data_IF_263606694866
#
_entry.id   IF_263606694866
#
_cell.length_a   1.000
_cell.length_b   1.000
_cell.length_c   1.000
_cell.angle_alpha   90.00
_cell.angle_beta   90.00
_cell.angle_gamma   90.00
#
_symmetry.space_group_name_H-M   'P 1'
#
loop_
_entity.id
_entity.type
_entity.pdbx_description
1 polymer ?
#
# COMPACT_ATOMS: atom_id res chain seq x y z
N UNK A 1 6.61 -7.53 -12.64
CA UNK A 1 6.51 -6.98 -11.83
C UNK A 1 5.61 -7.87 -10.15
N UNK A 2 6.65 -8.04 -9.42
CA UNK A 2 5.82 -9.15 -8.70
C UNK A 2 5.34 -7.94 -7.42
N UNK A 3 4.37 -8.45 -6.92
CA UNK A 3 3.34 -7.94 -5.08
C UNK A 3 4.07 -9.10 -4.20
N UNK A 4 4.88 -8.95 -2.90
CA UNK A 4 4.77 -9.77 -2.03
C UNK A 4 4.31 -9.15 -0.87
N UNK A 5 3.41 -9.79 -0.23
CA UNK A 5 2.82 -9.97 1.47
C UNK A 5 3.68 -10.32 2.47
N UNK A 6 3.93 -9.76 3.39
CA UNK A 6 4.73 -10.05 4.53
C UNK A 6 3.27 -10.54 5.32
N UNK A 7 3.67 -11.28 5.90
CA UNK A 7 2.61 -12.03 7.22
C UNK A 7 3.88 -12.32 8.00
N UNK A 8 3.13 -11.57 9.19
CA UNK A 8 4.37 -12.14 10.13
C UNK A 8 3.34 -13.18 11.11
N UNK A 9 3.16 -14.31 10.93
CA UNK A 9 3.15 -15.13 11.44
C UNK A 9 3.75 -15.31 12.64
N UNK A 10 3.34 -14.65 13.90
CA UNK A 10 3.75 -14.80 15.16
C UNK A 10 2.52 -16.49 15.71
N UNK A 11 3.53 -17.19 16.00
CA UNK A 11 2.97 -18.45 16.06
C UNK A 11 4.12 -19.47 16.04
N UNK A 12 5.46 -19.43 16.86
CA UNK A 12 6.34 -20.51 17.29
C UNK A 12 6.06 -21.29 18.11
N UNK A 13 5.21 -22.60 17.91
CA UNK A 13 4.96 -23.25 19.17
C UNK A 13 6.36 -23.87 19.26
N UNK A 14 7.27 -23.69 20.15
CA UNK A 14 8.74 -23.97 20.41
C UNK A 14 8.15 -25.32 20.89
N UNK A 15 8.80 -26.51 20.42
CA UNK A 15 8.95 -27.82 21.01
C UNK A 15 10.20 -27.23 22.15
N UNK A 16 9.88 -28.20 23.01
CA UNK A 16 10.78 -27.54 24.71
C UNK A 16 12.77 -28.76 23.87
N UNK A 17 12.92 -27.74 23.16
CA UNK A 17 14.16 -27.78 23.24
C UNK A 17 15.15 -27.35 24.21
N UNK A 18 16.45 -28.50 24.74
CA UNK A 18 17.29 -27.86 26.35
C UNK A 18 17.53 -26.77 26.29
N UNK A 19 17.73 -26.16 27.47
CA UNK A 19 18.12 -24.88 28.08
C UNK A 19 18.90 -24.30 27.44
N UNK A 20 19.63 -25.04 26.96
CA UNK A 20 21.30 -24.99 26.37
C UNK A 20 21.15 -24.48 25.16
N UNK A 21 20.25 -25.47 23.94
CA UNK A 21 19.93 -24.81 23.02
C UNK A 21 19.15 -23.17 22.61
N UNK A 22 18.43 -23.29 23.69
CA UNK A 22 17.67 -21.69 23.69
C UNK A 22 18.91 -20.52 24.01
N UNK A 23 19.94 -20.97 24.80
CA UNK A 23 20.70 -19.90 25.20
C UNK A 23 21.62 -19.81 23.64
N UNK A 24 22.22 -21.00 23.44
CA UNK A 24 22.87 -20.41 22.28
C UNK A 24 22.16 -19.65 21.20
N UNK A 25 21.07 -20.34 20.52
CA UNK A 25 20.19 -19.35 19.84
C UNK A 25 20.04 -17.54 20.62
N UNK A 26 20.29 -17.64 21.76
CA UNK A 26 19.87 -16.11 22.23
C UNK A 26 21.84 -15.50 22.23
N UNK A 27 22.60 -16.34 21.92
CA UNK A 27 23.98 -15.93 22.17
C UNK A 27 24.27 -15.11 20.61
N UNK A 28 23.55 -16.01 19.62
CA UNK A 28 23.57 -15.60 18.23
C UNK A 28 23.24 -14.17 17.64
N UNK A 29 22.07 -13.49 18.72
CA UNK A 29 21.30 -12.77 18.34
C UNK A 29 21.94 -11.18 19.38
N UNK A 30 22.90 -11.44 19.55
CA UNK A 30 23.73 -10.12 20.07
C UNK A 30 24.22 -9.25 18.94
N UNK A 31 23.42 -7.82 18.82
CA UNK A 31 24.02 -7.15 17.67
C UNK A 31 25.62 -7.33 17.51
N UNK A 32 26.15 -7.17 16.47
CA UNK A 32 27.16 -6.97 16.12
C UNK A 32 27.03 -5.22 15.37
N UNK A 33 28.41 -4.45 15.80
CA UNK A 33 28.20 -3.30 16.02
C UNK A 33 26.68 -2.30 15.49
N UNK A 34 25.51 -2.81 16.58
CA UNK A 34 24.51 -2.34 16.67
C UNK A 34 23.81 -2.54 14.93
N UNK A 35 24.21 -3.22 14.55
CA UNK A 35 23.14 -4.34 13.40
C UNK A 35 22.06 -5.39 14.28
N UNK A 36 21.40 -5.75 13.77
CA UNK A 36 20.53 -7.01 13.98
C UNK A 36 20.38 -8.07 12.49
N UNK A 37 20.95 -8.84 12.14
CA UNK A 37 20.85 -10.06 10.74
C UNK A 37 19.45 -10.44 11.36
N UNK A 38 18.65 -10.26 10.35
CA UNK A 38 17.52 -10.93 9.71
C UNK A 38 17.81 -12.26 8.83
N UNK A 39 17.44 -13.30 9.21
CA UNK A 39 17.45 -14.42 8.42
C UNK A 39 16.68 -14.53 7.15
N UNK A 40 17.00 -15.39 6.71
CA UNK A 40 16.69 -15.18 4.47
C UNK A 40 14.92 -16.18 5.03
N UNK A 41 13.87 -15.19 4.25
CA UNK A 41 12.32 -15.82 4.15
C UNK A 41 12.06 -15.85 3.84
N UNK A 42 11.11 -16.68 3.27
CA UNK A 42 10.45 -16.63 1.86
C UNK A 42 8.57 -15.50 2.28
N UNK A 43 8.63 -15.22 1.17
CA UNK A 43 7.85 -13.80 0.90
C UNK A 43 6.93 -14.52 0.48
N UNK A 44 5.13 -14.78 0.87
CA UNK A 44 4.37 -14.83 -0.52
C UNK A 44 3.90 -14.11 -1.43
N UNK A 45 3.87 -14.24 -2.81
CA UNK A 45 3.31 -13.68 -3.86
C UNK A 45 1.60 -13.25 -3.90
N UNK A 46 1.56 -12.16 -3.71
CA UNK A 46 -0.28 -12.40 -3.03
C UNK A 46 -0.88 -11.61 -4.67
N UNK A 47 -0.15 -10.93 -5.89
CA UNK A 47 -0.18 -10.30 -6.68
C UNK A 47 1.09 -10.41 -7.96
N UNK A 48 0.86 -10.76 -9.04
CA UNK A 48 1.84 -9.99 -10.46
C UNK A 48 0.93 -8.77 -11.00
N UNK A 49 1.39 -8.18 -11.12
CA UNK A 49 1.31 -6.61 -11.72
C UNK A 49 1.85 -5.98 -12.58
N UNK A 50 1.60 -5.22 -13.24
CA UNK A 50 2.13 -4.01 -14.11
C UNK A 50 2.98 -3.05 -13.90
N UNK A 51 2.14 -2.45 -12.63
CA UNK A 51 2.54 -1.13 -11.59
C UNK A 51 1.87 -1.41 -10.45
N UNK A 52 2.62 -0.97 -9.59
CA UNK A 52 2.34 -0.73 -7.75
C UNK A 52 2.27 1.28 -7.65
N UNK A 53 1.07 1.15 -7.19
CA UNK A 53 1.01 2.47 -6.68
C UNK A 53 0.70 2.29 -4.98
N UNK A 54 1.95 3.19 -4.74
CA UNK A 54 1.68 3.28 -2.94
C UNK A 54 1.06 4.53 -2.86
N UNK A 55 0.29 4.40 -1.92
CA UNK A 55 -0.75 5.79 -1.15
C UNK A 55 -1.70 5.63 -1.63
N UNK A 56 -3.05 6.24 -0.91
CA UNK A 56 -4.38 6.25 -1.13
C UNK A 56 -5.07 7.80 -1.38
N UNK A 57 -3.86 8.25 -1.75
CA UNK A 57 -4.70 9.72 -1.84
C UNK A 57 -5.30 10.01 -3.10
N UNK A 58 -6.35 10.84 -3.44
CA UNK A 58 -6.83 11.43 -4.88
C UNK A 58 -6.11 11.38 -5.47
N UNK A 59 -4.96 11.71 -6.03
CA UNK A 59 -4.00 12.02 -6.82
C UNK A 59 -3.56 10.04 -7.02
N UNK A 60 -3.45 9.39 -6.15
CA UNK A 60 -2.34 8.11 -6.16
C UNK A 60 -3.66 7.23 -7.46
N UNK A 61 -4.70 7.75 -6.64
CA UNK A 61 -5.94 6.95 -7.19
C UNK A 61 -6.17 7.33 -8.62
N UNK A 62 -6.38 8.68 -8.97
CA UNK A 62 -5.89 9.13 -10.39
C UNK A 62 -5.32 8.85 -10.83
N UNK A 63 -3.37 8.35 -10.53
CA UNK A 63 -2.75 7.73 -11.36
C UNK A 63 -2.82 6.30 -11.81
N UNK A 64 -3.08 5.50 -10.42
CA UNK A 64 -3.71 4.30 -11.02
C UNK A 64 -5.01 3.57 -11.72
N UNK A 65 -6.06 4.94 -11.66
CA UNK A 65 -7.20 5.09 -12.93
C UNK A 65 -6.58 4.71 -14.00
N UNK A 66 -5.96 5.98 -14.45
CA UNK A 66 -5.41 6.01 -15.91
C UNK A 66 -4.46 5.39 -16.41
N UNK A 67 -3.47 4.30 -15.49
CA UNK A 67 -2.79 3.63 -15.58
C UNK A 67 -3.33 2.39 -16.19
N UNK A 68 -4.53 2.07 -15.37
CA UNK A 68 -5.60 0.92 -15.69
C UNK A 68 -6.20 0.76 -16.63
N UNK A 69 -6.56 2.21 -17.60
CA UNK A 69 -7.42 2.77 -18.53
C UNK A 69 -6.20 2.78 -19.97
N UNK A 70 -5.28 2.43 -19.67
CA UNK A 70 -4.02 2.06 -20.70
C UNK A 70 -4.14 0.72 -20.87
N UNK A 71 -4.64 -0.12 -19.79
CA UNK A 71 -4.53 -1.78 -20.33
C UNK A 71 -3.51 -2.16 -19.63
N UNK A 72 -3.12 -1.60 -18.54
CA UNK A 72 -2.31 -2.27 -17.38
C UNK A 72 -2.43 -2.77 -15.97
N UNK A 73 -2.33 -3.77 -15.86
CA UNK A 73 -2.85 -4.84 -14.28
C UNK A 73 -2.12 -3.41 -13.45
N UNK A 74 -3.09 -2.99 -12.28
CA UNK A 74 -2.57 -2.00 -10.88
C UNK A 74 -2.87 -2.89 -10.03
N UNK A 75 -1.94 -2.53 -9.10
CA UNK A 75 -2.28 -2.32 -7.42
C UNK A 75 -2.09 -1.30 -6.45
N UNK A 76 -3.16 -0.84 -6.50
CA UNK A 76 -2.87 0.17 -5.37
C UNK A 76 -2.91 -0.70 -3.60
N UNK A 77 -1.80 0.48 -2.95
CA UNK A 77 -1.44 -0.25 -1.62
C UNK A 77 -1.63 1.11 -0.85
N UNK A 78 -2.68 1.32 -0.45
CA UNK A 78 -3.08 2.64 0.74
C UNK A 78 -2.90 2.14 2.22
N UNK A 79 -1.84 3.05 2.81
CA UNK A 79 -1.43 2.85 4.49
C UNK A 79 -2.76 3.26 5.35
N UNK A 80 -3.69 4.02 4.83
CA UNK A 80 -5.14 4.05 5.73
C UNK A 80 -6.18 3.22 5.77
N UNK A 81 -6.76 3.25 6.41
CA UNK A 81 -7.90 2.04 6.12
C UNK A 81 -9.25 2.71 5.54
N UNK A 82 -8.92 4.07 4.95
CA UNK A 82 -9.44 4.54 3.75
C UNK A 82 -8.95 5.62 2.60
N UNK A 83 -9.60 5.51 1.65
CA UNK A 83 -8.89 6.57 0.74
C UNK A 83 -9.01 8.28 0.99
N UNK A 84 -8.46 8.58 0.12
CA UNK A 84 -8.97 10.29 -0.02
C UNK A 84 -7.79 11.11 1.11
N UNK A 85 -7.03 10.23 1.63
CA UNK A 85 -6.47 10.79 2.89
C UNK A 85 -5.85 12.36 3.00
N UNK A 86 -5.82 12.94 1.70
CA UNK A 86 -5.23 14.13 1.66
C UNK A 86 -6.18 15.29 1.65
N UNK A 87 -7.72 14.89 1.17
CA UNK A 87 -8.32 15.72 0.94
C UNK A 87 -9.29 15.14 3.06
N UNK A 88 -9.70 13.55 3.11
CA UNK A 88 -10.12 13.27 4.47
C UNK A 88 -9.21 13.70 5.79
N UNK A 89 -8.30 13.34 5.34
CA UNK A 89 -7.39 13.25 6.62
C UNK A 89 -6.96 14.84 6.77
N UNK A 90 -6.82 15.99 6.23
CA UNK A 90 -6.27 17.15 5.38
C UNK A 90 -7.94 18.20 6.09
N UNK A 91 -8.95 17.58 6.18
CA UNK A 91 -10.45 18.39 6.07
C UNK A 91 -10.51 19.67 5.42
N UNK A 92 -9.74 18.79 3.71
CA UNK A 92 -9.49 20.03 3.08
C UNK A 92 -10.73 19.51 1.45
N UNK A 93 -12.28 20.06 2.25
CA UNK A 93 -13.44 19.95 1.71
C UNK A 93 -13.68 21.31 1.05
N UNK A 94 -13.01 22.02 0.98
CA UNK A 94 -13.28 23.70 0.64
C UNK A 94 -12.29 23.74 -0.98
N UNK A 95 -13.00 24.48 -1.67
CA UNK A 95 -12.86 24.92 -2.92
C UNK A 95 -12.29 26.21 -2.83
N UNK A 96 -11.70 26.97 -3.67
CA UNK A 96 -11.72 28.31 -3.95
C UNK A 96 -12.50 28.87 -5.03
N UNK A 97 -13.18 29.90 -4.81
CA UNK A 97 -14.11 30.54 -5.66
C UNK A 97 -13.85 30.76 -6.86
N UNK A 98 -14.77 30.08 -7.90
CA UNK A 98 -14.33 29.74 -9.12
C UNK A 98 -13.22 29.01 -9.87
N UNK A 99 -12.55 27.92 -8.46
CA UNK A 99 -11.84 26.92 -9.24
C UNK A 99 -12.59 26.22 -10.04
N UNK A 100 -11.82 26.08 -11.27
CA UNK A 100 -12.54 25.09 -12.72
C UNK A 100 -11.96 23.57 -12.00
N UNK A 101 -12.95 22.69 -12.09
CA UNK A 101 -12.71 21.26 -11.48
C UNK A 101 -11.99 20.65 -13.28
N UNK A 102 -10.73 20.25 -13.24
CA UNK A 102 -10.40 20.09 -14.45
C UNK A 102 -10.41 18.54 -15.16
N UNK A 103 -10.65 17.51 -13.95
CA UNK A 103 -10.81 16.38 -14.64
C UNK A 103 -12.14 15.78 -14.12
N UNK A 104 -11.98 14.34 -14.88
CA UNK A 104 -13.90 13.84 -14.81
C UNK A 104 -13.69 13.20 -12.75
N UNK A 105 -12.62 13.07 -12.69
CA UNK A 105 -12.77 12.69 -10.71
C UNK A 105 -12.87 13.37 -9.98
N UNK A 106 -12.61 14.66 -10.09
CA UNK A 106 -12.42 15.80 -9.39
C UNK A 106 -13.55 16.51 -9.43
N UNK A 107 -14.44 16.35 -10.71
CA UNK A 107 -15.97 17.06 -10.60
C UNK A 107 -17.01 16.01 -10.14
N UNK A 108 -16.90 14.87 -9.64
CA UNK A 108 -16.92 13.15 -9.00
C UNK A 108 -16.87 13.71 -7.37
N UNK A 109 -16.00 14.04 -6.91
CA UNK A 109 -15.13 14.97 -6.03
C UNK A 109 -16.26 15.63 -4.91
N UNK A 110 -16.33 16.82 -6.14
CA UNK A 110 -17.27 17.49 -6.14
C UNK A 110 -18.30 18.36 -6.52
N UNK A 111 -19.16 17.76 -6.84
CA UNK A 111 -20.37 17.47 -7.45
C UNK A 111 -21.48 18.91 -7.95
N UNK A 112 -21.21 19.67 -6.47
CA UNK A 112 -21.94 21.10 -6.10
C UNK A 112 -20.93 21.89 -5.71
N UNK A 113 -21.97 22.46 -5.09
CA UNK A 113 -21.70 24.16 -4.14
C UNK A 113 -21.52 24.00 -2.90
N UNK A 114 -21.77 22.72 -2.79
CA UNK A 114 -21.73 22.17 -1.06
C UNK A 114 -20.24 21.41 -0.78
N UNK A 115 -19.89 21.74 0.29
CA UNK A 115 -18.93 20.92 0.20
C UNK A 115 -19.33 19.01 0.72
N UNK A 116 -18.75 18.51 -0.14
CA UNK A 116 -18.71 16.66 0.04
C UNK A 116 -18.56 16.25 1.36
N UNK A 117 -19.19 15.24 2.22
CA UNK A 117 -19.11 14.59 3.07
C UNK A 117 -17.86 13.58 3.08
N UNK A 118 -17.06 13.28 3.72
CA UNK A 118 -16.15 12.70 4.11
C UNK A 118 -16.18 11.10 3.43
N UNK A 119 -17.51 10.70 3.82
CA UNK A 119 -17.98 9.12 3.22
C UNK A 119 -18.36 8.98 1.73
N UNK A 120 -18.93 10.65 1.22
CA UNK A 120 -18.67 10.88 -0.40
C UNK A 120 -17.66 10.90 -0.98
N UNK A 121 -16.45 11.61 -0.59
CA UNK A 121 -15.14 11.40 -1.09
C UNK A 121 -14.82 9.90 -1.05
N UNK A 122 -14.57 9.33 -0.14
CA UNK A 122 -13.99 7.75 0.29
C UNK A 122 -14.87 7.29 -0.70
N UNK A 123 -16.07 6.68 -0.92
CA UNK A 123 -17.23 6.19 -1.27
C UNK A 123 -16.55 6.49 -3.04
N UNK A 124 -16.82 7.53 -3.47
CA UNK A 124 -16.21 8.20 -4.83
C UNK A 124 -14.96 7.70 -5.59
N UNK A 125 -14.01 7.38 -4.30
CA UNK A 125 -12.67 6.69 -4.62
C UNK A 125 -12.32 5.45 -4.69
N UNK A 126 -13.18 4.82 -4.07
CA UNK A 126 -13.11 3.17 -4.28
C UNK A 126 -14.16 2.42 -5.14
N UNK A 127 -14.83 3.75 -5.66
CA UNK A 127 -15.70 3.29 -6.62
C UNK A 127 -14.91 3.58 -8.13
N UNK A 128 -13.86 4.87 -7.85
CA UNK A 128 -13.35 4.63 -9.27
C UNK A 128 -12.46 3.25 -9.43
N UNK A 129 -11.55 2.93 -8.33
CA UNK A 129 -10.78 1.83 -8.55
C UNK A 129 -11.41 0.44 -8.55
N UNK A 130 -12.86 0.03 -8.27
CA UNK A 130 -13.10 -1.32 -8.63
C UNK A 130 -13.93 -0.85 -9.69
N UNK A 131 -14.46 0.20 -10.71
CA UNK A 131 -14.99 0.60 -11.71
C UNK A 131 -13.77 0.40 -13.14
N UNK A 132 -12.88 0.43 -12.46
CA UNK A 132 -11.54 0.47 -13.79
C UNK A 132 -10.65 -1.12 -13.17
N UNK A 133 -11.01 -1.87 -12.53
CA UNK A 133 -10.39 -3.09 -11.88
C UNK A 133 -9.30 -2.91 -11.21
N UNK A 134 -8.71 -1.91 -10.81
CA UNK A 134 -7.25 -1.66 -9.84
C UNK A 134 -7.66 -2.22 -8.86
N UNK A 135 -6.67 -3.43 -8.36
CA UNK A 135 -6.70 -4.43 -7.37
C UNK A 135 -6.14 -2.91 -5.95
N UNK A 136 -6.36 -3.48 -4.80
CA UNK A 136 -5.99 -2.48 -3.84
C UNK A 136 -6.15 -3.32 -2.20
N UNK A 137 -5.12 -2.87 -1.39
CA UNK A 137 -5.24 -3.24 -0.15
C UNK A 137 -5.05 -1.32 1.18
N UNK A 138 -5.89 -1.55 1.99
CA UNK A 138 -6.12 -0.94 3.01
C UNK A 138 -5.13 -1.62 4.08
N UNK A 139 -4.57 -0.33 5.04
CA UNK A 139 -3.83 -0.13 5.60
C UNK A 139 -2.39 -0.73 6.19
N UNK A 140 -1.85 -0.76 4.47
CA UNK A 140 -0.47 -1.23 4.11
C UNK A 140 0.19 -0.54 4.01
N UNK A 141 1.69 -1.35 4.05
CA UNK A 141 2.98 -0.58 4.21
C UNK A 141 3.87 -1.02 3.02
N UNK A 142 4.09 -0.18 2.21
CA UNK A 142 5.08 -0.48 1.03
C UNK A 142 6.65 -1.09 1.76
N UNK A 143 7.10 -1.87 2.32
CA UNK A 143 8.29 -1.45 3.31
C UNK A 143 9.72 -1.68 2.64
N UNK A 144 10.01 -2.36 1.10
CA UNK A 144 10.76 -2.64 0.33
C UNK A 144 10.70 -2.86 -0.88
N UNK A 145 11.49 -2.82 -2.00
CA UNK A 145 11.44 -2.92 -3.55
C UNK A 145 12.34 -3.61 -3.40
N UNK A 146 11.85 -4.79 -4.19
CA UNK A 146 13.11 -5.61 -4.91
C UNK A 146 13.57 -5.69 -6.64
N UNK A 147 14.67 -6.25 -6.61
CA UNK A 147 15.19 -6.26 -7.59
C UNK A 147 15.69 -7.09 -8.02
N UNK A 148 15.37 -7.69 -9.49
CA UNK A 148 16.09 -8.54 -9.99
C UNK A 148 17.69 -8.68 -10.21
N UNK A 149 18.92 -9.69 -10.91
CA UNK A 149 19.71 -9.71 -10.26
C UNK A 149 20.09 -8.72 -11.93
N UNK A 150 19.99 -7.68 -12.67
CA UNK A 150 20.15 -6.90 -13.00
C UNK A 150 19.91 -5.39 -12.94
N UNK A 151 19.45 -5.39 -11.02
CA UNK A 151 19.02 -4.13 -10.28
C UNK A 151 18.14 -3.33 -10.94
N UNK A 152 16.78 -4.38 -11.73
CA UNK A 152 15.44 -3.37 -12.49
C UNK A 152 14.82 -3.73 -11.14
N UNK A 153 13.57 -2.77 -10.70
CA UNK A 153 12.55 -3.41 -9.92
C UNK A 153 12.08 -4.57 -10.01
N UNK A 154 12.05 -5.49 -9.67
CA UNK A 154 11.35 -6.75 -10.00
C UNK A 154 9.79 -6.93 -8.98
N UNK A 155 9.83 -6.14 -7.77
CA UNK A 155 8.45 -6.19 -7.26
C UNK A 155 8.44 -5.23 -5.75
N UNK A 156 7.51 -5.64 -4.94
CA UNK A 156 7.23 -4.47 -3.66
C UNK A 156 6.73 -5.56 -2.66
N UNK A 157 7.81 -5.52 -1.51
CA UNK A 157 7.18 -5.98 0.02
C UNK A 157 6.24 -5.21 0.53
N UNK A 158 4.67 -5.47 0.98
CA UNK A 158 4.11 -4.75 2.06
C UNK A 158 3.88 -5.39 3.76
N UNK A 159 3.52 -4.84 4.24
CA UNK A 159 3.38 -4.86 5.79
C UNK A 159 1.49 -4.54 6.11
N UNK A 160 1.02 -5.35 6.59
CA UNK A 160 -0.20 -4.84 7.14
C UNK A 160 -0.59 -5.90 8.21
#
# INVERSE_FOLDING_TARGET
MIFLKVTAAGGALASLGSVTEAKAAMKSAVPDEGFCHEGARKIPVIAEVDLVVAGGSSRAIAAAVAAAKTGSRVYLVGYMPYLGEDICGSHLYEREAGEKLQTALARKLFPGKNFPTPLHIKKTLEDELIDNNVQFLYSSYVTNVLTDPSGKPAGVVIAN
#
